data_IF_004012679083
#
_entry.id   IF_004012679083
#
_cell.length_a   1.000
_cell.length_b   1.000
_cell.length_c   1.000
_cell.angle_alpha   90.00
_cell.angle_beta   90.00
_cell.angle_gamma   90.00
#
_symmetry.space_group_name_H-M   'P 1'
#
loop_
_entity.id
_entity.type
_entity.pdbx_description
1 polymer ?
#
# COMPACT_ATOMS: atom_id res chain seq x y z
N UNK A 1 10.29 17.41 -25.65
CA UNK A 1 9.44 17.99 -24.54
C UNK A 1 8.07 18.65 -24.60
N UNK A 2 7.05 18.22 -24.16
CA UNK A 2 5.30 18.72 -24.25
C UNK A 2 4.57 18.48 -23.30
N UNK A 3 3.25 18.46 -23.47
CA UNK A 3 2.48 18.47 -22.49
C UNK A 3 0.98 18.37 -23.09
N UNK A 4 0.32 17.61 -22.68
CA UNK A 4 -1.53 17.82 -22.82
C UNK A 4 -2.01 18.09 -21.79
N UNK A 5 -3.07 18.94 -21.91
CA UNK A 5 -4.29 19.18 -21.21
C UNK A 5 -5.61 18.92 -21.34
N UNK A 6 -6.62 18.82 -20.39
CA UNK A 6 -7.90 18.41 -21.02
C UNK A 6 -8.94 18.68 -19.72
N UNK A 7 -10.22 17.83 -19.39
CA UNK A 7 -10.85 18.24 -18.51
C UNK A 7 -10.75 17.43 -17.36
N UNK A 8 -10.24 18.26 -16.48
CA UNK A 8 -9.76 17.64 -15.19
C UNK A 8 -8.20 17.18 -14.91
N UNK A 9 -7.07 17.29 -16.13
CA UNK A 9 -5.90 16.97 -15.86
C UNK A 9 -5.02 17.76 -16.87
N UNK A 10 -3.92 17.96 -16.60
CA UNK A 10 -2.97 18.10 -17.18
C UNK A 10 -1.54 17.55 -16.98
N UNK A 11 -1.07 16.97 -18.08
CA UNK A 11 -0.09 15.93 -18.37
C UNK A 11 1.73 16.61 -18.88
N UNK A 12 2.68 16.82 -18.17
CA UNK A 12 3.49 17.78 -18.80
C UNK A 12 5.29 17.00 -18.76
N UNK A 13 6.00 17.42 -19.14
CA UNK A 13 7.49 16.49 -19.11
C UNK A 13 8.55 17.43 -20.01
N UNK A 14 9.90 17.32 -19.13
CA UNK A 14 10.94 18.20 -19.79
C UNK A 14 11.82 16.62 -20.31
N UNK A 15 12.93 16.71 -20.55
CA UNK A 15 13.71 15.96 -21.27
C UNK A 15 13.10 14.74 -21.82
N UNK A 16 11.97 14.18 -21.84
CA UNK A 16 11.50 12.61 -22.18
C UNK A 16 11.91 12.62 -23.25
N UNK A 17 12.11 10.68 -23.01
CA UNK A 17 12.58 10.13 -24.73
C UNK A 17 11.90 10.11 -25.66
N UNK A 18 10.33 10.57 -25.73
CA UNK A 18 9.66 11.08 -26.89
C UNK A 18 8.19 11.62 -26.51
N UNK A 19 7.15 12.04 -27.16
CA UNK A 19 6.05 12.38 -27.51
C UNK A 19 5.12 11.19 -26.24
N UNK A 20 5.16 9.81 -27.19
CA UNK A 20 4.89 9.07 -26.60
C UNK A 20 4.74 8.83 -24.81
N UNK A 21 5.73 9.37 -24.24
CA UNK A 21 5.87 9.63 -22.92
C UNK A 21 4.40 10.12 -22.28
N UNK A 22 3.78 11.46 -22.59
CA UNK A 22 3.01 11.97 -22.20
C UNK A 22 1.83 11.73 -22.40
N UNK A 23 1.67 11.17 -24.02
CA UNK A 23 0.49 10.18 -24.50
C UNK A 23 0.48 8.98 -23.89
N UNK A 24 0.71 8.24 -23.22
CA UNK A 24 0.95 7.16 -22.50
C UNK A 24 0.08 7.41 -21.05
N UNK A 25 0.65 8.26 -20.34
CA UNK A 25 0.14 9.13 -19.37
C UNK A 25 -1.52 9.17 -19.30
N UNK A 26 -1.30 10.38 -20.20
CA UNK A 26 -3.25 11.04 -20.45
C UNK A 26 -4.03 9.66 -20.78
N UNK A 27 -3.23 8.68 -21.79
CA UNK A 27 -4.26 7.61 -22.02
C UNK A 27 -4.66 6.91 -20.72
N UNK A 28 -3.77 6.42 -20.42
CA UNK A 28 -3.59 5.76 -19.41
C UNK A 28 -4.71 6.51 -17.85
N UNK A 29 -4.29 7.30 -17.98
CA UNK A 29 -5.21 8.44 -17.23
C UNK A 29 -6.94 8.18 -17.54
N UNK A 30 -6.77 8.78 -18.99
CA UNK A 30 -8.48 8.57 -18.93
C UNK A 30 -9.18 7.53 -19.25
N UNK A 31 -8.59 6.29 -19.15
CA UNK A 31 -9.08 4.27 -19.62
C UNK A 31 -9.23 4.13 -17.67
N UNK A 32 -8.54 4.44 -16.85
CA UNK A 32 -8.57 3.93 -15.54
C UNK A 32 -9.53 4.74 -14.66
N UNK A 33 -11.12 5.36 -15.01
CA UNK A 33 -11.68 5.96 -14.16
C UNK A 33 -12.29 5.31 -13.35
N UNK A 34 -12.55 4.35 -13.22
CA UNK A 34 -12.80 3.28 -12.22
C UNK A 34 -11.63 3.18 -11.32
N UNK A 35 -10.79 3.52 -11.28
CA UNK A 35 -9.56 3.04 -10.17
C UNK A 35 -9.95 4.04 -9.51
N UNK A 36 -9.71 3.45 -8.16
CA UNK A 36 -9.38 5.20 -7.02
C UNK A 36 -8.18 6.21 -7.26
N UNK A 37 -8.82 7.46 -7.20
CA UNK A 37 -7.72 8.90 -7.74
C UNK A 37 -6.30 8.65 -7.60
N UNK A 38 -5.56 8.27 -6.55
CA UNK A 38 -4.47 8.21 -6.30
C UNK A 38 -3.62 7.03 -7.09
N UNK A 39 -4.76 5.53 -7.05
CA UNK A 39 -4.20 4.33 -7.73
C UNK A 39 -3.71 5.07 -9.72
N UNK A 40 -5.11 5.47 -9.97
CA UNK A 40 -5.50 6.38 -11.29
C UNK A 40 -3.73 7.30 -11.28
N UNK A 41 -3.46 8.24 -11.28
CA UNK A 41 -2.13 8.88 -10.90
C UNK A 41 -0.90 8.11 -11.38
N UNK A 42 -0.75 6.81 -10.36
CA UNK A 42 0.41 6.30 -10.51
C UNK A 42 0.43 5.48 -11.78
N UNK A 43 -0.95 4.94 -11.88
CA UNK A 43 -0.77 3.95 -13.24
C UNK A 43 -0.38 4.66 -14.21
N UNK A 44 -0.76 6.18 -14.35
CA UNK A 44 -0.74 7.04 -15.38
C UNK A 44 1.10 7.43 -15.18
N UNK A 45 1.38 7.53 -14.28
CA UNK A 45 2.92 8.01 -13.87
C UNK A 45 3.94 6.42 -14.46
N UNK A 46 3.49 5.36 -14.11
CA UNK A 46 4.19 4.24 -14.54
C UNK A 46 4.02 3.66 -16.07
N UNK A 47 2.88 4.10 -16.90
CA UNK A 47 2.67 3.95 -18.07
C UNK A 47 3.78 4.65 -18.75
N UNK A 48 3.66 6.26 -18.39
CA UNK A 48 4.93 7.22 -18.46
C UNK A 48 6.19 6.51 -18.47
N UNK A 49 6.78 5.82 -17.50
CA UNK A 49 7.76 5.71 -17.67
C UNK A 49 8.32 4.15 -18.38
N UNK A 50 7.15 3.48 -18.52
CA UNK A 50 7.33 2.44 -19.23
C UNK A 50 7.44 2.93 -20.63
N UNK A 51 7.32 3.91 -21.08
CA UNK A 51 6.71 4.78 -22.85
C UNK A 51 7.73 5.45 -22.87
N UNK A 52 9.15 4.96 -21.97
CA UNK A 52 10.52 5.83 -21.89
C UNK A 52 11.06 6.88 -21.04
N UNK A 53 10.12 7.11 -20.40
CA UNK A 53 10.24 8.21 -19.34
C UNK A 53 11.09 9.33 -19.58
N UNK A 54 11.83 10.32 -18.32
CA UNK A 54 13.15 10.73 -18.80
C UNK A 54 14.42 10.05 -19.81
N UNK A 55 14.89 10.76 -20.54
CA UNK A 55 16.17 10.34 -20.58
C UNK A 55 17.45 10.07 -19.95
N UNK A 56 17.72 10.65 -19.15
CA UNK A 56 18.46 10.83 -18.01
C UNK A 56 18.33 9.39 -17.16
N UNK A 57 17.02 8.57 -17.33
CA UNK A 57 16.97 8.06 -16.23
C UNK A 57 15.94 8.16 -15.16
N UNK A 58 15.50 7.16 -14.28
CA UNK A 58 14.63 7.91 -12.72
C UNK A 58 15.63 7.42 -11.63
N UNK A 59 14.86 8.18 -10.74
CA UNK A 59 15.98 8.37 -9.27
C UNK A 59 14.99 9.05 -7.92
N UNK A 60 13.97 9.43 -8.80
CA UNK A 60 13.00 10.38 -7.96
C UNK A 60 11.37 9.97 -8.40
N UNK A 61 10.64 9.85 -7.19
CA UNK A 61 8.96 9.99 -7.79
C UNK A 61 8.43 10.39 -6.49
N UNK A 62 7.30 10.98 -7.06
CA UNK A 62 6.05 11.65 -5.65
C UNK A 62 5.10 11.60 -6.27
N UNK A 63 3.93 11.33 -5.29
CA UNK A 63 2.37 11.52 -5.13
C UNK A 63 2.12 12.42 -4.14
N UNK A 64 1.34 13.55 -4.75
CA UNK A 64 0.49 14.27 -3.66
C UNK A 64 -0.83 14.08 -4.08
N UNK A 65 -1.49 13.72 -2.97
CA UNK A 65 -3.31 13.92 -3.11
C UNK A 65 -3.72 14.81 -1.96
N UNK A 66 -4.57 15.93 -2.77
CA UNK A 66 -5.21 16.69 -1.42
C UNK A 66 -7.10 16.85 -1.82
N UNK A 67 -7.80 17.02 -0.95
CA UNK A 67 -9.30 16.99 -0.75
C UNK A 67 -9.89 17.91 0.25
N UNK A 68 -10.30 18.63 0.41
CA UNK A 68 -11.16 19.02 1.41
C UNK A 68 -11.45 17.47 2.69
N UNK A 69 -11.24 18.17 3.91
CA UNK A 69 -11.14 17.47 4.94
C UNK A 69 -11.12 15.82 4.76
N UNK A 70 -9.92 15.60 3.50
CA UNK A 70 -9.27 14.10 3.54
C UNK A 70 -8.24 13.86 4.17
N UNK A 71 -7.50 14.95 5.44
CA UNK A 71 -6.15 14.24 5.36
C UNK A 71 -6.38 13.80 6.96
N UNK A 72 -5.68 13.39 8.14
CA UNK A 72 -5.50 12.91 8.99
C UNK A 72 -6.49 12.94 10.19
N UNK A 73 -7.70 12.20 10.01
CA UNK A 73 -8.73 12.19 11.10
C UNK A 73 -9.52 13.71 10.95
N UNK A 74 -9.49 13.97 9.82
CA UNK A 74 -10.38 14.86 8.97
C UNK A 74 -9.88 16.46 9.24
N UNK A 75 -8.49 16.18 9.93
CA UNK A 75 -7.96 17.94 10.33
C UNK A 75 -7.49 18.74 9.19
N UNK A 76 -6.83 18.36 8.04
CA UNK A 76 -6.48 18.76 7.19
C UNK A 76 -6.57 18.35 5.33
N UNK A 77 -6.12 19.04 4.57
CA UNK A 77 -6.93 18.50 3.35
C UNK A 77 -5.78 17.90 2.91
N UNK A 78 -4.71 17.27 3.25
CA UNK A 78 -3.63 16.30 2.77
C UNK A 78 -3.94 14.87 2.92
N UNK A 79 -4.69 14.57 1.72
CA UNK A 79 -5.03 13.47 1.84
C UNK A 79 -3.94 12.38 2.37
N UNK A 80 -2.72 12.45 0.73
CA UNK A 80 -1.74 11.61 1.18
C UNK A 80 -0.03 12.53 0.28
N UNK A 81 0.80 12.26 0.76
CA UNK A 81 2.08 12.71 0.36
C UNK A 81 3.26 11.36 0.83
N UNK A 82 3.02 10.45 -0.51
CA UNK A 82 4.18 9.60 -0.58
C UNK A 82 5.32 10.40 -1.60
N UNK A 83 6.54 9.97 -1.26
CA UNK A 83 8.12 10.33 -1.69
C UNK A 83 8.67 9.09 -1.62
N UNK A 84 9.62 8.66 -3.16
CA UNK A 84 11.14 8.18 -3.13
C UNK A 84 11.45 9.19 -3.90
N UNK A 85 12.62 9.43 -2.64
CA UNK A 85 13.37 10.73 -3.13
C UNK A 85 14.92 10.48 -3.81
N UNK A 86 14.86 9.02 -3.20
CA UNK A 86 16.24 8.44 -4.38
C UNK A 86 16.03 6.70 -4.37
N UNK A 87 15.66 5.98 -5.23
CA UNK A 87 15.59 4.80 -5.43
C UNK A 87 15.37 4.23 -6.77
N UNK A 88 16.14 3.08 -7.24
CA UNK A 88 16.49 2.78 -8.15
C UNK A 88 15.27 2.84 -9.22
N UNK A 89 14.08 2.10 -8.75
CA UNK A 89 12.37 2.15 -8.84
C UNK A 89 11.55 2.43 -8.76
N UNK A 90 11.77 4.36 -8.68
CA UNK A 90 10.72 5.22 -7.82
C UNK A 90 9.49 5.09 -7.77
N UNK A 91 9.20 4.55 -9.10
CA UNK A 91 7.21 4.41 -9.11
C UNK A 91 6.90 3.30 -8.85
N UNK A 92 7.64 1.99 -8.34
CA UNK A 92 7.22 1.02 -8.15
C UNK A 92 7.34 1.31 -6.32
N UNK A 93 8.52 1.69 -5.90
CA UNK A 93 8.26 1.87 -4.67
C UNK A 93 6.85 3.17 -4.07
N UNK A 94 6.15 3.92 -4.81
CA UNK A 94 5.67 4.63 -4.67
C UNK A 94 4.05 3.88 -4.79
N UNK A 95 4.32 2.77 -5.40
CA UNK A 95 3.16 1.84 -5.28
C UNK A 95 2.80 1.05 -4.20
N UNK A 96 4.15 0.63 -3.52
CA UNK A 96 4.55 0.06 -2.28
C UNK A 96 4.38 0.88 -1.18
N UNK A 97 4.61 2.37 -1.33
CA UNK A 97 4.00 2.86 0.05
C UNK A 97 2.53 3.04 0.29
N UNK A 98 1.97 3.36 -1.03
CA UNK A 98 0.58 3.55 -1.17
C UNK A 98 -0.41 1.79 -0.87
N UNK A 99 0.48 1.36 -0.99
CA UNK A 99 -0.16 -0.28 -0.37
C UNK A 99 -0.20 -0.14 1.29
N UNK A 100 0.85 0.37 1.74
CA UNK A 100 1.64 0.48 3.00
C UNK A 100 0.63 1.81 3.71
N UNK A 101 0.20 3.29 3.07
CA UNK A 101 -0.87 3.58 3.35
C UNK A 101 -2.16 3.04 3.16
N UNK A 102 -2.70 2.32 2.76
CA UNK A 102 -3.59 1.50 2.59
C UNK A 102 -3.93 0.90 3.38
N UNK A 103 -3.01 0.31 3.65
CA UNK A 103 -3.22 -0.82 5.47
C UNK A 103 -2.98 0.23 6.35
N UNK A 104 -2.67 0.67 6.89
CA UNK A 104 -2.67 1.93 7.76
C UNK A 104 -3.55 2.79 8.34
N UNK A 105 -4.05 2.98 7.15
CA UNK A 105 -5.60 4.21 7.30
C UNK A 105 -6.46 3.96 6.80
N UNK A 106 -6.69 2.88 5.94
CA UNK A 106 -7.95 2.47 5.65
C UNK A 106 -8.54 1.51 6.72
N UNK A 107 -10.11 1.49 6.87
CA UNK A 107 -10.37 0.05 7.52
C UNK A 107 -11.04 -0.64 6.64
N UNK A 108 -10.67 -1.89 7.17
CA UNK A 108 -10.82 -3.31 6.12
C UNK A 108 -12.44 -3.12 6.18
N UNK A 109 -12.83 -4.10 4.60
CA UNK A 109 -14.19 -3.94 4.63
C UNK A 109 -14.97 -5.33 5.17
N UNK A 110 -14.07 -6.12 5.00
CA UNK A 110 -14.07 -7.74 5.70
C UNK A 110 -13.44 -8.10 5.99
N UNK A 111 -13.62 -9.42 6.89
CA UNK A 111 -12.59 -10.10 7.78
C UNK A 111 -13.32 -11.20 7.54
N UNK A 112 -12.30 -12.37 7.68
CA UNK A 112 -12.52 -14.04 7.79
C UNK A 112 -12.05 -14.20 9.63
N UNK A 113 -12.48 -15.57 9.21
CA UNK A 113 -11.68 -16.44 10.64
C UNK A 113 -10.22 -16.68 9.75
N UNK A 114 -9.65 -17.24 9.98
CA UNK A 114 -7.65 -17.62 10.27
C UNK A 114 -8.41 -19.44 10.15
N UNK A 115 -7.79 -19.65 8.92
CA UNK A 115 -7.97 -21.02 9.00
C UNK A 115 -7.08 -21.77 10.00
N UNK A 116 -7.33 -23.15 10.61
CA UNK A 116 -6.31 -23.90 11.52
C UNK A 116 -4.84 -23.83 11.02
N UNK A 117 -4.46 -23.75 10.04
CA UNK A 117 -3.13 -23.50 9.45
C UNK A 117 -2.84 -22.04 9.13
N UNK A 118 -3.47 -21.42 9.49
CA UNK A 118 -2.73 -19.84 9.80
C UNK A 118 -2.86 -19.71 11.34
N UNK A 119 -3.32 -20.28 12.29
CA UNK A 119 -3.37 -19.99 13.36
C UNK A 119 -2.39 -21.03 13.69
N UNK A 120 -1.68 -21.81 13.37
CA UNK A 120 -0.41 -22.73 13.54
C UNK A 120 0.45 -22.05 13.00
N UNK A 121 1.06 -21.26 11.41
CA UNK A 121 1.91 -20.21 11.38
C UNK A 121 2.14 -19.13 12.55
N UNK A 122 0.62 -18.15 12.73
CA UNK A 122 0.40 -17.58 13.57
C UNK A 122 1.44 -17.96 14.88
N UNK A 123 0.91 -18.49 15.59
CA UNK A 123 1.52 -19.63 17.04
C UNK A 123 3.42 -19.21 16.13
N UNK A 124 3.37 -19.98 15.62
CA UNK A 124 4.97 -20.12 14.85
C UNK A 124 5.93 -19.00 14.88
N UNK A 125 5.39 -18.03 14.37
CA UNK A 125 5.74 -16.04 14.01
C UNK A 125 5.44 -15.37 15.43
N UNK A 126 5.00 -16.06 16.37
CA UNK A 126 4.49 -15.57 17.88
C UNK A 126 5.60 -16.13 18.83
N UNK A 127 5.94 -17.42 18.46
CA UNK A 127 6.55 -18.24 19.54
C UNK A 127 8.42 -17.55 19.10
N UNK A 128 8.41 -17.35 17.63
CA UNK A 128 9.76 -16.73 17.19
C UNK A 128 9.97 -15.21 17.77
N UNK A 129 9.05 -14.58 17.83
CA UNK A 129 9.06 -13.40 18.52
C UNK A 129 9.21 -13.36 20.05
N UNK A 130 9.04 -13.91 20.49
CA UNK A 130 9.33 -14.60 22.03
C UNK A 130 7.41 -14.09 22.62
N UNK A 131 6.65 -13.83 21.78
CA UNK A 131 5.40 -13.26 22.04
C UNK A 131 4.64 -14.21 22.62
N UNK A 132 4.87 -15.68 22.56
CA UNK A 132 3.85 -16.80 22.65
C UNK A 132 4.77 -18.06 23.50
N UNK A 133 4.18 -18.58 24.31
CA UNK A 133 4.94 -19.50 24.99
C UNK A 133 4.28 -21.00 25.12
N UNK A 134 2.93 -21.07 24.45
CA UNK A 134 2.56 -22.54 24.27
C UNK A 134 2.68 -23.16 22.65
N UNK A 135 2.34 -23.69 22.85
CA UNK A 135 2.16 -25.45 21.78
C UNK A 135 1.74 -24.46 20.45
N UNK A 136 2.08 -24.85 19.41
CA UNK A 136 1.67 -24.69 17.68
C UNK A 136 0.61 -25.86 17.71
N UNK A 137 -1.11 -25.48 18.20
CA UNK A 137 -1.87 -26.39 17.73
C UNK A 137 -2.81 -26.26 16.63
N UNK A 138 -2.93 -24.79 16.50
CA UNK A 138 -3.97 -24.64 15.38
C UNK A 138 -5.23 -23.89 15.56
N UNK A 139 -5.61 -23.72 17.10
CA UNK A 139 -6.63 -23.35 17.83
C UNK A 139 -6.36 -21.90 18.50
N UNK A 140 -7.09 -21.08 18.04
CA UNK A 140 -7.12 -19.70 18.49
C UNK A 140 -7.10 -19.60 19.91
N UNK A 141 -6.71 -20.00 20.79
CA UNK A 141 -7.37 -19.28 21.99
C UNK A 141 -7.07 -18.18 22.63
N UNK A 142 -7.25 -17.94 24.31
CA UNK A 142 -7.36 -16.68 24.92
C UNK A 142 -5.33 -16.55 24.69
N UNK A 143 -4.38 -17.49 24.49
CA UNK A 143 -3.05 -16.95 25.04
C UNK A 143 -2.51 -16.47 23.52
N UNK A 144 -3.22 -17.24 22.23
CA UNK A 144 -3.09 -16.98 21.02
C UNK A 144 -3.43 -15.53 20.66
N UNK A 145 -4.86 -14.82 21.62
CA UNK A 145 -4.96 -14.34 21.24
C UNK A 145 -4.12 -12.57 21.81
N UNK A 146 -3.80 -12.85 23.00
CA UNK A 146 -3.27 -12.35 24.24
C UNK A 146 -1.93 -11.67 23.16
N UNK A 147 -1.10 -12.73 22.69
CA UNK A 147 0.45 -12.35 21.96
C UNK A 147 -0.17 -12.10 20.44
N UNK A 148 -0.95 -12.20 20.01
CA UNK A 148 -1.54 -11.24 18.74
C UNK A 148 -1.61 -9.70 18.75
N UNK A 149 -2.29 -10.03 19.62
CA UNK A 149 -2.82 -8.05 20.21
C UNK A 149 -1.35 -7.89 20.62
N UNK A 150 -0.22 -8.21 21.11
CA UNK A 150 1.14 -7.51 21.13
C UNK A 150 1.91 -7.34 19.95
N UNK A 151 1.36 -8.30 19.00
CA UNK A 151 1.80 -8.02 17.89
C UNK A 151 1.49 -7.11 16.96
N UNK A 152 -0.11 -7.10 16.62
CA UNK A 152 -0.85 -6.27 16.30
C UNK A 152 -0.52 -4.50 16.23
N UNK A 153 0.13 -4.39 17.86
CA UNK A 153 0.32 -3.40 18.29
C UNK A 153 1.87 -3.19 17.56
N UNK A 154 2.47 -4.13 18.06
CA UNK A 154 3.86 -3.33 17.02
C UNK A 154 4.12 -3.22 15.98
N UNK A 155 2.91 -3.50 15.07
CA UNK A 155 2.76 -3.33 13.45
C UNK A 155 2.08 -2.08 13.47
N UNK A 156 1.44 -0.99 14.12
CA UNK A 156 0.39 -0.26 14.27
C UNK A 156 -0.84 -0.72 13.43
N UNK A 157 -1.71 -1.94 13.70
CA UNK A 157 -2.66 -2.51 12.89
C UNK A 157 -3.56 -2.67 13.60
N UNK A 158 -3.76 -1.73 14.87
CA UNK A 158 -5.02 -2.00 16.22
C UNK A 158 -6.10 -1.70 15.40
N UNK A 159 -6.03 -0.84 14.56
CA UNK A 159 -7.58 -0.32 14.19
C UNK A 159 -8.22 -1.16 13.37
N UNK A 160 -7.34 -2.07 12.72
CA UNK A 160 -7.73 -2.95 11.92
C UNK A 160 -8.47 -4.67 12.83
N UNK A 161 -8.00 -4.68 13.78
CA UNK A 161 -8.54 -5.97 14.57
C UNK A 161 -9.61 -5.68 15.32
N UNK A 162 -10.70 -6.32 15.35
CA UNK A 162 -11.53 -6.46 16.71
C UNK A 162 -11.14 -7.43 17.33
N UNK A 163 -10.35 -8.25 17.89
CA UNK A 163 -10.40 -9.32 18.39
C UNK A 163 -10.90 -10.75 17.89
N UNK A 164 -10.84 -12.13 18.67
CA UNK A 164 -11.15 -13.00 18.56
C UNK A 164 -10.27 -13.66 16.89
N UNK A 165 -10.41 -14.71 16.27
CA UNK A 165 -9.66 -15.37 15.12
C UNK A 165 -9.93 -14.94 13.84
N UNK A 166 -9.94 -13.93 13.54
CA UNK A 166 -10.69 -13.05 12.69
C UNK A 166 -10.09 -11.41 12.37
N UNK A 167 -9.04 -11.42 11.01
CA UNK A 167 -8.84 -10.52 10.38
C UNK A 167 -9.05 -10.85 8.55
N UNK A 168 -8.35 -9.05 8.22
CA UNK A 168 -8.33 -8.84 6.97
C UNK A 168 -7.61 -9.94 5.91
N UNK A 169 -7.92 -9.98 4.70
CA UNK A 169 -6.84 -10.44 3.71
C UNK A 169 -5.48 -9.57 4.15
N UNK A 170 -5.32 -8.21 3.96
CA UNK A 170 -4.20 -7.10 3.46
C UNK A 170 -3.63 -7.38 4.88
N UNK A 171 -4.25 -7.62 6.00
CA UNK A 171 -2.99 -8.16 7.26
C UNK A 171 -2.83 -9.62 7.19
N UNK A 172 -3.72 -9.95 6.92
CA UNK A 172 -2.66 -11.67 7.06
C UNK A 172 -1.49 -11.37 5.58
N UNK A 173 -1.70 -10.70 4.36
CA UNK A 173 -0.49 -10.63 3.88
C UNK A 173 0.57 -10.14 4.11
N UNK A 174 0.22 -8.85 4.44
CA UNK A 174 1.42 -8.19 5.22
C UNK A 174 1.74 -9.24 6.12
N UNK A 175 1.32 -9.58 7.17
CA UNK A 175 2.45 -10.21 8.32
C UNK A 175 3.37 -11.54 7.70
N UNK A 176 2.34 -12.44 6.86
CA UNK A 176 2.95 -13.49 6.08
C UNK A 176 3.99 -12.64 5.13
N UNK A 177 4.41 -11.55 4.80
CA UNK A 177 5.14 -11.02 4.06
C UNK A 177 6.41 -10.64 4.90
N UNK A 178 5.71 -10.22 6.13
CA UNK A 178 6.92 -9.23 6.86
C UNK A 178 7.47 -10.48 8.11
N UNK A 179 6.91 -11.10 8.38
CA UNK A 179 7.28 -12.88 9.12
C UNK A 179 7.38 -14.13 8.03
N UNK A 180 8.20 -14.40 7.09
CA UNK A 180 8.23 -16.02 6.54
C UNK A 180 8.66 -16.51 7.94
N UNK A 181 7.84 -18.11 7.75
CA UNK A 181 7.65 -18.96 8.61
C UNK A 181 7.22 -19.66 8.27
N UNK A 182 8.66 -21.07 8.73
CA UNK A 182 8.72 -22.28 7.65
C UNK A 182 8.49 -23.70 8.59
#
# INVERSE_FOLDING_TARGET
AGGRAGKGFAAQGNLLAGPQVVEAMVETFLQEERVPFPERLLLALKAGEEAGGDKRGKQSAALLVVGEGKGYGGLWDRYMDLRADDHPEPVEELFRLLSLHRLLFERPKERRPLAPEEVRWLQGVLRSLGLYAGEVHGEFDEATERAFLALIGMENLEERYQGGPEVDEATLSYLKRRYPWS
#
